data_IF_744521742596
#
_entry.id   IF_744521742596
#
_cell.length_a   1.000
_cell.length_b   1.000
_cell.length_c   1.000
_cell.angle_alpha   90.00
_cell.angle_beta   90.00
_cell.angle_gamma   90.00
#
_symmetry.space_group_name_H-M   'P 1'
#
loop_
_entity.id
_entity.type
_entity.pdbx_description
1 polymer ?
#
# COMPACT_ATOMS: atom_id res chain seq x y z
N UNK A 1 1.05 5.81 20.73
CA UNK A 1 0.21 5.20 19.32
C UNK A 1 -0.22 4.29 18.90
N UNK A 2 -1.98 4.00 19.27
CA UNK A 2 -2.48 2.50 18.87
C UNK A 2 -2.30 1.97 17.77
N UNK A 3 -1.27 1.28 16.83
CA UNK A 3 -1.77 1.29 15.41
C UNK A 3 -2.79 0.69 15.35
N UNK A 4 -4.10 0.59 14.24
CA UNK A 4 -5.01 -0.02 13.84
C UNK A 4 -5.14 -0.08 12.81
N UNK A 5 -5.15 -1.43 12.56
CA UNK A 5 -5.56 -1.82 10.78
C UNK A 5 -7.15 -1.62 10.31
N UNK A 6 -7.44 -0.87 9.49
CA UNK A 6 -8.40 -0.95 8.95
C UNK A 6 -8.98 -1.58 7.70
N UNK A 7 -9.65 -2.63 7.46
CA UNK A 7 -9.78 -3.18 6.37
C UNK A 7 -10.43 -2.37 5.37
N UNK A 8 -10.03 -2.12 3.74
CA UNK A 8 -10.73 -1.19 2.93
C UNK A 8 -12.06 -2.20 2.71
N UNK A 9 -13.06 -1.33 2.72
CA UNK A 9 -14.49 -1.72 2.37
C UNK A 9 -14.33 -2.53 0.93
N UNK A 10 -15.25 -3.23 0.40
CA UNK A 10 -15.45 -3.73 -0.83
C UNK A 10 -15.77 -2.78 -1.59
N UNK A 11 -15.16 -2.24 -2.05
CA UNK A 11 -15.44 -0.80 -3.20
C UNK A 11 -14.98 -1.20 -4.87
N UNK A 12 -15.36 -0.48 -5.53
CA UNK A 12 -15.46 -0.34 -6.71
C UNK A 12 -13.95 0.31 -7.30
N UNK A 13 -13.56 1.54 -6.38
CA UNK A 13 -12.52 2.17 -6.53
C UNK A 13 -11.35 1.01 -6.20
N UNK A 14 -11.47 -0.29 -5.68
CA UNK A 14 -10.93 -0.82 -5.30
C UNK A 14 -9.80 -2.50 -6.48
N UNK A 15 -11.18 -2.47 -7.68
CA UNK A 15 -11.89 -3.25 -8.64
C UNK A 15 -10.04 -3.10 -9.54
N UNK A 16 -9.70 -4.85 -9.41
CA UNK A 16 -7.64 -4.43 -10.37
C UNK A 16 -8.75 -5.70 -11.26
N UNK A 17 -7.90 -4.64 -12.44
CA UNK A 17 -8.54 -5.58 -14.02
C UNK A 17 -7.43 -5.69 -14.38
N UNK A 18 -6.16 -5.01 -13.98
CA UNK A 18 -5.19 -5.05 -15.05
C UNK A 18 -4.78 -6.54 -15.20
N UNK A 19 -4.93 -7.32 -14.65
CA UNK A 19 -4.57 -8.41 -14.71
C UNK A 19 -5.32 -9.75 -15.89
N UNK A 20 -6.60 -9.13 -15.63
CA UNK A 20 -7.31 -9.84 -16.73
C UNK A 20 -6.87 -9.43 -18.19
N UNK A 21 -7.26 -7.61 -18.08
CA UNK A 21 -6.79 -7.31 -19.85
C UNK A 21 -5.83 -7.52 -19.92
N UNK A 22 -4.68 -7.42 -18.96
CA UNK A 22 -3.24 -7.79 -19.70
C UNK A 22 -3.02 -9.29 -19.80
N UNK A 23 -4.17 -10.32 -19.30
CA UNK A 23 -3.98 -12.03 -19.98
C UNK A 23 -4.71 -12.16 -21.06
N UNK A 24 -5.42 -11.01 -21.88
CA UNK A 24 -5.97 -11.11 -23.38
C UNK A 24 -4.51 -11.38 -24.36
N UNK A 25 -5.60 -12.33 -25.53
CA UNK A 25 -4.85 -13.18 -25.94
C UNK A 25 -4.47 -12.37 -27.09
N UNK A 26 -3.37 -10.65 -26.98
CA UNK A 26 -2.87 -10.25 -27.76
C UNK A 26 -1.24 -10.27 -27.46
N UNK A 27 -0.80 -9.59 -28.40
CA UNK A 27 0.96 -9.67 -27.98
C UNK A 27 1.07 -7.94 -27.26
N UNK A 28 1.92 -8.02 -26.29
CA UNK A 28 1.56 -6.86 -25.42
C UNK A 28 2.34 -5.79 -26.80
N UNK A 29 3.09 -5.30 -26.97
CA UNK A 29 3.44 -4.52 -28.23
C UNK A 29 2.28 -3.96 -28.57
N UNK A 30 1.34 -4.84 -29.35
CA UNK A 30 0.01 -4.19 -30.10
C UNK A 30 -0.53 -3.02 -29.40
N UNK A 31 -0.80 -2.10 -30.64
CA UNK A 31 -1.17 -0.94 -30.37
C UNK A 31 -2.52 -0.67 -31.06
N UNK A 32 -3.03 -1.50 -31.68
CA UNK A 32 -3.82 -1.80 -32.39
C UNK A 32 -5.59 -1.50 -31.82
N UNK A 33 -6.25 -0.67 -32.38
CA UNK A 33 -7.72 -0.09 -32.05
C UNK A 33 -8.53 -1.57 -31.72
N UNK A 34 -8.14 -3.09 -32.48
CA UNK A 34 -8.67 -4.20 -31.72
C UNK A 34 -8.59 -4.31 -30.40
N UNK A 35 -7.33 -4.37 -30.11
CA UNK A 35 -7.23 -4.66 -29.07
C UNK A 35 -7.47 -3.94 -27.29
N UNK A 36 -7.55 -2.24 -28.32
CA UNK A 36 -7.98 -1.27 -27.11
C UNK A 36 -9.59 -1.82 -27.05
N UNK A 37 -10.01 -1.99 -27.75
CA UNK A 37 -11.44 -1.81 -27.62
C UNK A 37 -11.79 -3.16 -26.82
N UNK A 38 -11.18 -4.35 -27.18
CA UNK A 38 -11.49 -5.41 -26.68
C UNK A 38 -10.97 -5.19 -24.97
N UNK A 39 -10.51 -4.73 -24.55
CA UNK A 39 -9.31 -3.85 -23.57
C UNK A 39 -10.11 -3.43 -22.70
N UNK A 40 -10.75 -2.54 -23.10
CA UNK A 40 -12.14 -1.26 -22.44
C UNK A 40 -13.16 -2.47 -22.21
N UNK A 41 -13.73 -2.85 -23.03
CA UNK A 41 -15.04 -3.67 -22.73
C UNK A 41 -14.31 -4.74 -21.34
N UNK A 42 -13.94 -5.46 -21.48
CA UNK A 42 -13.16 -6.65 -20.48
C UNK A 42 -12.94 -5.78 -19.52
N UNK A 43 -11.98 -4.39 -19.31
CA UNK A 43 -12.02 -3.59 -18.14
C UNK A 43 -13.73 -3.15 -17.30
N UNK A 44 -14.34 -2.42 -18.58
CA UNK A 44 -15.77 -2.30 -18.38
C UNK A 44 -16.49 -3.82 -17.75
N UNK A 45 -16.45 -4.39 -17.97
CA UNK A 45 -17.30 -5.61 -17.14
C UNK A 45 -16.91 -5.89 -16.17
N UNK A 46 -15.51 -6.32 -16.53
CA UNK A 46 -14.72 -7.20 -14.91
C UNK A 46 -15.11 -5.98 -13.71
N UNK A 47 -15.47 -4.71 -14.14
CA UNK A 47 -15.47 -3.24 -13.20
C UNK A 47 -16.71 -3.48 -12.71
N UNK A 48 -18.17 -4.27 -13.81
CA UNK A 48 -19.14 -4.37 -12.91
C UNK A 48 -19.09 -5.96 -12.38
N UNK A 49 -18.49 -6.93 -12.09
CA UNK A 49 -18.09 -7.91 -11.98
C UNK A 49 -18.05 -7.98 -10.12
N UNK A 50 -17.16 -6.61 -9.87
CA UNK A 50 -16.40 -6.69 -8.89
C UNK A 50 -15.30 -7.61 -8.42
N UNK A 51 -14.69 -7.50 -9.34
CA UNK A 51 -13.16 -8.56 -9.41
C UNK A 51 -12.13 -7.51 -8.86
N UNK A 52 -11.79 -8.57 -7.62
CA UNK A 52 -10.77 -8.21 -6.72
C UNK A 52 -9.42 -9.26 -7.10
N UNK A 53 -9.02 -9.19 -7.41
CA UNK A 53 -7.50 -9.74 -8.03
C UNK A 53 -5.90 -9.51 -8.29
N UNK A 54 -5.11 -9.40 -7.67
CA UNK A 54 -3.91 -8.96 -7.88
C UNK A 54 -2.90 -9.76 -8.56
N UNK A 55 -2.16 -9.42 -9.45
CA UNK A 55 -1.24 -10.19 -10.06
C UNK A 55 -0.42 -9.46 -11.26
N UNK A 56 0.67 -10.04 -11.14
CA UNK A 56 1.55 -9.33 -12.50
C UNK A 56 1.59 -7.70 -12.01
N UNK A 57 2.08 -7.47 -10.55
CA UNK A 57 2.01 -5.81 -10.24
C UNK A 57 0.45 -5.01 -10.71
N UNK A 58 -0.38 -5.72 -11.08
CA UNK A 58 -2.10 -4.93 -11.94
C UNK A 58 -2.15 -3.91 -10.42
N UNK A 59 -1.93 -3.88 -9.34
CA UNK A 59 -2.26 -2.77 -8.48
C UNK A 59 -2.05 -1.39 -8.67
N UNK A 60 -0.76 -1.40 -9.01
CA UNK A 60 0.41 -0.36 -9.65
C UNK A 60 -0.11 0.44 -10.74
N UNK A 61 -0.90 -0.28 -11.84
CA UNK A 61 -1.62 0.13 -13.01
C UNK A 61 -2.75 0.76 -12.29
N UNK A 62 -3.72 -0.27 -11.91
CA UNK A 62 -5.15 -0.08 -11.79
C UNK A 62 -4.64 1.34 -10.89
N UNK A 63 -4.71 1.62 -10.28
CA UNK A 63 -4.35 2.26 -8.81
C UNK A 63 -3.17 3.93 -9.23
N UNK A 64 -2.91 3.76 -10.32
CA UNK A 64 -2.66 5.17 -11.07
C UNK A 64 -2.95 6.22 -10.60
N UNK A 65 -4.09 6.37 -11.13
CA UNK A 65 -5.04 7.42 -11.10
C UNK A 65 -5.61 7.98 -9.59
N UNK A 66 -5.91 6.99 -9.02
CA UNK A 66 -6.44 7.14 -7.37
C UNK A 66 -5.67 7.64 -6.33
N UNK A 67 -4.37 6.66 -6.56
CA UNK A 67 -3.03 7.12 -5.49
C UNK A 67 -2.87 8.89 -6.00
N UNK A 68 -3.03 9.32 -7.07
CA UNK A 68 -2.77 10.90 -7.67
C UNK A 68 -3.20 11.67 -7.29
N UNK A 69 -4.73 11.30 -7.47
CA UNK A 69 -5.69 12.09 -6.65
C UNK A 69 -5.51 11.80 -4.88
N UNK A 70 -5.53 10.99 -4.20
CA UNK A 70 -5.38 10.89 -2.96
C UNK A 70 -4.07 11.91 -2.22
N UNK A 71 -2.79 11.47 -3.39
CA UNK A 71 -2.16 12.55 -2.70
C UNK A 71 -2.42 13.92 -3.08
N UNK A 72 -2.68 14.48 -4.22
CA UNK A 72 -3.26 15.66 -4.24
C UNK A 72 -3.96 16.19 -3.18
N UNK A 73 -5.22 15.97 -2.94
CA UNK A 73 -6.26 15.82 -2.00
C UNK A 73 -5.11 15.89 -0.31
N UNK A 74 -4.50 14.97 -0.59
CA UNK A 74 -3.92 15.47 1.11
C UNK A 74 -2.85 16.29 1.09
N UNK A 75 -2.14 17.14 -0.61
CA UNK A 75 -1.41 18.17 -0.23
C UNK A 75 -2.53 19.22 0.48
N UNK A 76 -3.20 19.40 -0.62
CA UNK A 76 -4.07 20.34 -0.38
C UNK A 76 -5.04 20.71 0.91
N UNK A 77 -4.94 19.31 1.92
CA UNK A 77 -5.08 19.16 3.00
C UNK A 77 -4.05 20.14 3.71
N UNK A 78 -3.04 19.70 3.59
CA UNK A 78 -1.90 19.71 4.13
C UNK A 78 -1.54 21.20 4.05
N UNK A 79 -1.85 21.94 3.18
CA UNK A 79 -1.54 23.39 2.96
C UNK A 79 -2.50 24.22 3.25
N UNK A 80 -3.95 23.67 3.20
CA UNK A 80 -5.00 24.03 4.46
C UNK A 80 -4.45 24.24 5.82
N UNK A 81 -4.30 23.31 6.39
CA UNK A 81 -3.86 23.52 7.45
C UNK A 81 -2.82 24.39 8.16
N UNK A 82 -1.41 24.50 6.95
CA UNK A 82 -0.82 24.88 7.50
C UNK A 82 -1.22 26.38 7.35
N UNK A 83 -1.71 27.03 6.02
CA UNK A 83 -2.26 28.62 5.95
C UNK A 83 -3.23 28.89 7.35
N UNK A 84 -3.93 27.89 7.87
CA UNK A 84 -5.12 28.33 9.05
C UNK A 84 -3.83 28.48 10.02
N UNK A 85 -3.27 27.42 10.59
CA UNK A 85 -1.87 27.57 11.47
C UNK A 85 -0.84 28.88 11.54
N UNK A 86 -0.90 29.29 10.51
CA UNK A 86 0.13 30.55 10.11
C UNK A 86 -0.32 31.58 9.72
N UNK A 87 -1.75 31.82 9.80
CA UNK A 87 -3.28 33.01 9.56
C UNK A 87 -2.21 33.38 8.05
N UNK A 88 -2.14 32.65 7.24
CA UNK A 88 -1.61 32.91 5.94
C UNK A 88 -1.98 32.28 4.29
N UNK A 89 -2.39 32.93 3.53
CA UNK A 89 -2.97 32.77 2.52
C UNK A 89 -2.33 31.61 1.93
N UNK A 90 -3.37 30.68 1.45
CA UNK A 90 -2.97 28.89 1.18
C UNK A 90 -2.22 29.10 -0.20
N UNK A 91 -2.31 29.85 -1.02
CA UNK A 91 -1.50 29.96 -2.46
C UNK A 91 -0.56 30.54 -2.27
N UNK A 92 0.04 30.95 -0.86
CA UNK A 92 1.32 31.39 -0.58
C UNK A 92 2.13 30.81 0.18
N UNK A 93 1.68 29.21 0.46
CA UNK A 93 2.24 28.01 1.02
C UNK A 93 2.77 27.46 -0.13
N UNK A 94 3.74 26.98 0.07
CA UNK A 94 4.79 26.12 -1.22
C UNK A 94 5.18 24.56 -0.47
N UNK A 95 5.07 23.71 -1.12
CA UNK A 95 5.29 22.22 -0.73
C UNK A 95 6.38 21.86 -1.52
N UNK A 96 7.78 21.58 -0.75
CA UNK A 96 8.91 21.08 -1.61
C UNK A 96 9.22 19.59 -0.89
N UNK A 97 10.00 18.80 -0.93
CA UNK A 97 10.07 17.79 -0.40
C UNK A 97 9.42 17.25 0.68
N UNK A 98 8.78 17.37 1.14
CA UNK A 98 8.00 17.12 2.38
C UNK A 98 7.74 18.10 3.63
N UNK A 99 8.43 19.37 3.07
CA UNK A 99 8.29 20.75 3.96
C UNK A 99 7.50 21.48 3.26
N UNK A 100 6.55 21.88 4.40
CA UNK A 100 5.69 23.14 3.79
C UNK A 100 6.11 24.37 4.26
N UNK A 101 6.24 25.52 3.26
CA UNK A 101 7.04 27.01 3.61
C UNK A 101 5.85 27.89 3.42
N UNK A 102 6.39 28.91 3.93
CA UNK A 102 5.73 30.42 3.47
C UNK A 102 7.20 31.01 3.67
N UNK A 103 7.11 31.82 2.42
CA UNK A 103 8.17 32.37 2.07
C UNK A 103 8.32 34.02 2.89
N UNK A 104 7.25 34.79 2.63
CA UNK A 104 7.34 35.59 3.53
C UNK A 104 7.17 35.91 5.08
N UNK A 105 6.88 35.00 5.54
CA UNK A 105 6.92 35.06 7.05
C UNK A 105 8.00 34.05 7.87
N UNK A 106 8.92 33.46 7.09
CA UNK A 106 10.17 32.42 7.11
C UNK A 106 9.26 30.72 7.40
N UNK A 107 8.17 30.60 7.87
CA UNK A 107 7.42 29.70 8.37
C UNK A 107 7.57 28.61 7.81
N UNK A 108 8.30 27.35 8.68
CA UNK A 108 8.03 25.80 7.98
C UNK A 108 7.45 25.20 8.66
N UNK A 109 7.52 23.77 8.57
CA UNK A 109 6.60 23.10 8.79
C UNK A 109 7.20 21.58 7.97
N UNK A 110 7.30 20.52 8.82
CA UNK A 110 7.01 19.16 7.83
C UNK A 110 5.62 18.49 8.34
N UNK A 111 5.44 17.53 7.07
CA UNK A 111 4.43 16.90 6.74
C UNK A 111 3.22 16.43 8.14
N UNK A 112 4.35 15.43 9.09
CA UNK A 112 4.00 14.87 10.42
C UNK A 112 3.82 15.78 11.32
N UNK A 113 4.50 17.08 11.05
CA UNK A 113 3.71 17.82 12.16
C UNK A 113 2.44 18.22 11.95
N UNK A 114 2.39 18.62 11.26
CA UNK A 114 0.56 19.47 10.24
C UNK A 114 -0.71 18.01 10.10
N UNK A 115 -0.13 16.70 10.31
CA UNK A 115 -0.90 15.48 9.95
C UNK A 115 -2.37 15.40 10.69
N UNK A 116 -1.89 15.61 12.03
CA UNK A 116 -3.18 15.28 12.42
C UNK A 116 -4.48 16.89 12.60
N UNK A 117 -4.05 17.91 11.62
CA UNK A 117 -4.20 19.21 11.35
C UNK A 117 -5.23 18.82 10.35
N UNK A 118 -4.40 18.61 9.30
CA UNK A 118 -4.48 18.17 7.84
C UNK A 118 -5.59 17.10 7.76
N UNK A 119 -5.68 16.17 8.68
CA UNK A 119 -7.21 15.25 8.34
C UNK A 119 -8.68 16.03 9.12
N UNK A 120 -8.61 17.01 9.57
CA UNK A 120 -9.00 17.93 10.08
C UNK A 120 -9.92 18.94 8.93
N UNK A 121 -9.15 19.29 8.51
CA UNK A 121 -9.54 20.03 7.12
C UNK A 121 -10.62 19.43 6.50
N UNK A 122 -11.20 20.11 5.74
CA UNK A 122 -12.43 19.54 4.82
C UNK A 122 -11.61 18.76 3.21
N UNK A 123 -12.38 17.66 3.19
CA UNK A 123 -11.55 16.89 1.61
C UNK A 123 -12.22 18.35 0.39
N UNK A 124 -11.04 18.27 -0.32
CA UNK A 124 -11.65 18.97 -1.75
C UNK A 124 -12.01 18.45 -2.53
N UNK A 125 -13.21 19.29 -2.81
CA UNK A 125 -14.02 18.97 -4.59
C UNK A 125 -13.66 18.21 -5.56
N UNK A 126 -12.21 18.93 -5.67
CA UNK A 126 -11.63 18.63 -6.75
C UNK A 126 -10.29 18.91 -6.90
N UNK A 127 -8.98 18.47 -7.13
CA UNK A 127 -7.52 18.55 -7.42
C UNK A 127 -7.14 18.47 -8.65
N UNK A 128 -6.27 19.23 -8.53
CA UNK A 128 -5.15 19.33 -9.58
C UNK A 128 -4.03 19.08 -9.51
N UNK A 129 -3.97 17.33 -10.49
CA UNK A 129 -2.89 17.12 -10.28
C UNK A 129 -1.75 17.18 -11.33
N UNK A 130 -0.56 16.85 -10.50
CA UNK A 130 0.51 17.25 -11.42
C UNK A 130 0.80 17.05 -12.99
N UNK A 131 1.59 17.60 -13.71
CA UNK A 131 1.75 17.08 -14.85
C UNK A 131 3.23 16.28 -15.21
N UNK A 132 2.81 15.25 -16.03
CA UNK A 132 4.71 14.54 -16.08
C UNK A 132 5.95 15.76 -15.93
N UNK A 133 5.52 16.96 -16.58
CA UNK A 133 6.71 17.68 -16.52
C UNK A 133 7.30 17.93 -14.49
N UNK A 134 6.45 18.33 -14.08
CA UNK A 134 6.20 18.57 -12.60
C UNK A 134 6.57 16.84 -11.48
N UNK A 135 7.09 16.06 -12.18
CA UNK A 135 7.17 14.98 -11.40
C UNK A 135 8.89 14.78 -10.89
N UNK A 136 8.71 14.97 -9.41
CA UNK A 136 10.00 15.10 -8.90
C UNK A 136 10.82 13.22 -9.12
N UNK A 137 10.27 12.33 -8.78
CA UNK A 137 10.27 11.31 -8.58
C UNK A 137 9.85 10.05 -9.77
N UNK A 138 8.31 10.43 -9.89
CA UNK A 138 7.78 9.54 -11.41
C UNK A 138 8.66 9.36 -12.04
N UNK A 139 9.04 8.10 -13.16
CA UNK A 139 10.00 8.47 -14.72
C UNK A 139 11.22 8.79 -13.93
N UNK A 140 12.22 8.86 -12.75
CA UNK A 140 13.53 8.59 -12.82
C UNK A 140 14.15 7.58 -12.26
N UNK A 141 15.22 6.74 -12.42
CA UNK A 141 15.99 6.17 -12.10
C UNK A 141 16.15 6.31 -10.54
N UNK A 142 15.78 5.94 -9.56
CA UNK A 142 15.96 5.75 -8.30
C UNK A 142 16.43 4.31 -7.47
N UNK A 143 17.10 4.55 -6.73
CA UNK A 143 17.82 3.70 -5.49
C UNK A 143 17.05 2.89 -5.02
N UNK A 144 16.85 1.73 -4.62
CA UNK A 144 15.65 1.03 -3.45
C UNK A 144 17.08 1.41 -2.36
N UNK A 145 16.07 1.83 -1.31
CA UNK A 145 16.47 1.74 0.04
C UNK A 145 17.52 0.41 0.29
N UNK A 146 16.38 -0.55 0.58
CA UNK A 146 17.20 -1.55 0.76
C UNK A 146 17.86 -2.65 -0.18
N UNK A 147 18.16 -2.11 -1.40
CA UNK A 147 18.86 -2.68 -1.92
C UNK A 147 20.39 -3.05 -1.71
N UNK A 148 20.88 -2.01 -0.90
CA UNK A 148 22.11 -2.41 -0.43
C UNK A 148 22.58 -3.78 0.32
N UNK A 149 21.16 -3.54 1.43
CA UNK A 149 21.66 -4.78 2.44
C UNK A 149 20.85 -6.04 1.96
N UNK A 150 20.51 -5.74 0.78
CA UNK A 150 19.75 -7.45 0.34
C UNK A 150 20.99 -7.97 -0.64
N UNK A 151 21.50 -6.66 -1.12
CA UNK A 151 23.43 -7.53 -1.70
C UNK A 151 24.47 -7.97 -1.23
N UNK A 152 24.34 -7.49 0.26
CA UNK A 152 25.60 -7.44 0.83
C UNK A 152 25.00 -9.17 1.98
N UNK A 153 23.85 -9.55 2.24
CA UNK A 153 23.43 -10.70 3.48
C UNK A 153 23.00 -9.78 4.44
N UNK A 154 23.23 -8.34 4.64
CA UNK A 154 23.34 -7.74 5.97
C UNK A 154 21.69 -7.43 6.60
N UNK A 155 20.45 -7.37 5.09
CA UNK A 155 19.19 -7.49 5.41
C UNK A 155 18.37 -8.60 6.68
N UNK A 156 17.86 -7.86 7.29
CA UNK A 156 17.42 -8.77 8.86
C UNK A 156 15.91 -9.26 8.43
N UNK A 157 16.07 -10.49 7.57
CA UNK A 157 14.43 -10.74 7.94
C UNK A 157 14.01 -11.70 8.79
N UNK A 158 12.41 -11.59 8.86
CA UNK A 158 12.11 -12.26 10.09
C UNK A 158 12.65 -13.41 10.98
N UNK A 159 13.03 -14.54 9.72
CA UNK A 159 13.71 -15.82 10.57
C UNK A 159 14.72 -15.43 11.04
N UNK A 160 15.41 -13.96 11.07
CA UNK A 160 16.93 -13.79 11.84
C UNK A 160 16.50 -12.92 12.88
N UNK A 161 15.15 -13.39 13.24
CA UNK A 161 15.13 -12.57 14.32
C UNK A 161 15.41 -14.11 15.41
N UNK A 162 16.24 -13.64 16.58
CA UNK A 162 16.59 -14.34 17.76
C UNK A 162 16.65 -13.60 19.05
N UNK A 163 15.82 -13.68 19.74
CA UNK A 163 15.40 -13.33 20.75
C UNK A 163 15.25 -14.19 22.19
N UNK A 164 16.47 -13.76 23.36
CA UNK A 164 16.62 -14.06 24.38
C UNK A 164 15.44 -15.01 25.01
N UNK A 165 15.21 -16.07 24.98
CA UNK A 165 14.15 -17.25 25.75
C UNK A 165 12.69 -17.16 24.31
N UNK A 166 13.24 -17.05 23.16
CA UNK A 166 12.02 -17.33 21.82
C UNK A 166 11.61 -19.20 22.24
N UNK A 167 10.46 -19.04 21.75
CA UNK A 167 10.20 -20.17 21.55
C UNK A 167 10.13 -20.57 20.07
N UNK A 168 10.01 -22.26 19.60
CA UNK A 168 10.16 -22.60 18.14
C UNK A 168 8.80 -23.38 18.00
N UNK A 169 8.10 -23.00 17.80
CA UNK A 169 6.54 -23.76 16.93
C UNK A 169 6.92 -24.53 15.55
N UNK A 170 6.16 -26.07 15.81
CA UNK A 170 6.17 -26.33 14.44
C UNK A 170 4.65 -27.12 14.19
N UNK A 171 4.00 -27.21 13.04
CA UNK A 171 2.74 -27.60 13.19
C UNK A 171 2.67 -28.78 12.20
N UNK A 172 1.54 -29.77 12.99
CA UNK A 172 1.37 -30.67 12.23
C UNK A 172 -0.39 -30.42 11.66
N UNK A 173 -0.16 -30.48 10.41
CA UNK A 173 -1.16 -29.75 9.02
C UNK A 173 -1.89 -31.06 9.94
N UNK A 174 -3.42 -30.95 9.20
CA UNK A 174 -4.53 -32.10 8.84
C UNK A 174 -3.92 -32.33 7.52
N UNK A 175 -4.33 -33.95 7.25
CA UNK A 175 -3.49 -34.33 6.54
C UNK A 175 -5.02 -34.43 5.22
N UNK A 176 -6.17 -33.55 5.70
CA UNK A 176 -6.94 -33.67 4.71
C UNK A 176 -7.75 -32.21 4.26
N UNK A 177 -7.72 -31.70 3.12
CA UNK A 177 -8.30 -30.51 2.81
C UNK A 177 -9.38 -30.15 3.52
N UNK A 178 -9.57 -28.78 3.84
CA UNK A 178 -10.52 -28.10 4.77
C UNK A 178 -11.34 -29.03 6.08
N UNK A 179 -10.27 -30.07 6.44
CA UNK A 179 -10.22 -30.47 7.87
C UNK A 179 -9.76 -29.68 8.85
N UNK A 180 -10.70 -29.71 10.02
CA UNK A 180 -10.12 -29.25 11.33
C UNK A 180 -9.89 -30.50 12.54
N UNK A 181 -9.14 -30.30 13.61
CA UNK A 181 -8.58 -31.19 14.67
C UNK A 181 -9.54 -31.29 15.70
N UNK A 182 -10.28 -32.76 15.23
CA UNK A 182 -11.37 -32.70 16.32
C UNK A 182 -10.61 -32.74 17.64
N UNK A 183 -9.69 -34.12 17.75
CA UNK A 183 -8.82 -34.03 19.37
C UNK A 183 -7.78 -34.73 18.67
N UNK A 184 -6.82 -34.47 20.07
CA UNK A 184 -5.51 -34.77 19.71
C UNK A 184 -4.91 -35.33 21.04
N UNK A 185 -4.07 -36.31 20.93
CA UNK A 185 -2.85 -36.52 22.23
C UNK A 185 -1.79 -36.28 22.30
N UNK A 186 -1.36 -35.08 22.62
CA UNK A 186 -0.10 -34.33 23.40
C UNK A 186 1.15 -35.41 24.01
N UNK A 187 0.58 -36.50 24.50
CA UNK A 187 1.55 -36.40 25.69
C UNK A 187 2.87 -37.34 25.49
N UNK A 188 2.81 -37.95 23.94
CA UNK A 188 4.28 -38.31 23.67
C UNK A 188 5.00 -37.28 23.28
N UNK A 189 4.26 -36.07 22.60
CA UNK A 189 5.39 -34.81 22.20
C UNK A 189 5.77 -34.26 23.59
N UNK A 190 4.74 -34.22 24.38
CA UNK A 190 5.14 -33.21 25.91
C UNK A 190 6.19 -33.59 26.32
N UNK A 191 6.41 -35.58 26.28
CA UNK A 191 7.67 -35.91 26.87
C UNK A 191 8.84 -35.62 25.98
N UNK A 192 8.82 -34.79 25.30
CA UNK A 192 10.65 -34.67 24.43
C UNK A 192 10.82 -34.04 25.11
N UNK A 193 12.23 -33.55 25.00
CA UNK A 193 13.00 -32.85 25.85
C UNK A 193 12.95 -30.98 24.75
N UNK A 194 12.56 -30.25 25.65
CA UNK A 194 12.95 -28.61 25.29
C UNK A 194 11.31 -28.88 24.71
N UNK A 195 9.93 -29.79 24.83
CA UNK A 195 8.89 -29.16 24.57
C UNK A 195 8.23 -28.15 25.21
N UNK A 196 7.76 -27.04 25.11
CA UNK A 196 6.95 -26.65 26.46
C UNK A 196 5.56 -26.40 26.09
N UNK A 197 4.82 -27.01 25.27
CA UNK A 197 3.38 -26.68 25.00
C UNK A 197 2.96 -27.75 23.65
N UNK A 198 1.94 -28.04 23.59
CA UNK A 198 1.34 -28.51 22.40
C UNK A 198 -0.04 -28.41 22.50
N UNK A 199 -0.62 -27.17 21.54
CA UNK A 199 -1.92 -26.65 21.59
C UNK A 199 -2.44 -27.36 20.40
N UNK A 200 -3.80 -27.47 19.84
CA UNK A 200 -4.44 -27.01 18.85
C UNK A 200 -4.43 -25.73 18.09
N UNK A 201 -4.51 -25.46 16.66
CA UNK A 201 -4.28 -24.43 15.98
C UNK A 201 -5.88 -24.52 15.82
N UNK A 202 -6.80 -22.92 15.87
CA UNK A 202 -7.74 -23.28 15.42
C UNK A 202 -8.10 -22.77 13.83
#
# INVERSE_FOLDING_TARGET
>A
ATVRTEHPPVDAIYNNLATVVDGLPFHPDNQGWVKRMAGHMTAKTMREIGLQMTGGSSSVKDLWSPMREAGASARAMLVAAAAAEWKVPAAEVQVKQGMLSHPASGKTARFGALAARASQQPLPESVVLKQPGQFNLIGKDTRRHEAASKQDGSARYGLDTLLPGMLYASVLMCPTLGGAVASFDAKAALALPGVQAVLAVP
#
